data_IF_636184304196
#
_entry.id   IF_636184304196
#
_cell.length_a   1.000
_cell.length_b   1.000
_cell.length_c   1.000
_cell.angle_alpha   90.00
_cell.angle_beta   90.00
_cell.angle_gamma   90.00
#
_symmetry.space_group_name_H-M   'P 1'
#
loop_
_entity.id
_entity.type
_entity.pdbx_description
1 polymer ?
#
# COMPACT_ATOMS: atom_id res chain seq x y z
N UNK A 1 48.93 -8.39 -40.39
CA UNK A 1 47.58 -9.20 -39.60
C UNK A 1 47.92 -9.14 -38.32
N UNK A 2 47.14 -8.18 -37.47
CA UNK A 2 47.28 -8.10 -36.14
C UNK A 2 46.22 -8.36 -35.67
N UNK A 3 45.73 -9.26 -34.80
CA UNK A 3 44.47 -9.75 -33.77
C UNK A 3 44.48 -9.13 -33.10
N UNK A 4 42.92 -8.65 -32.80
CA UNK A 4 42.99 -8.08 -31.94
C UNK A 4 42.39 -8.81 -30.91
N UNK A 5 42.40 -8.21 -29.55
CA UNK A 5 42.59 -8.57 -28.10
C UNK A 5 41.37 -8.64 -27.82
N UNK A 6 40.41 -9.74 -26.95
CA UNK A 6 39.23 -9.83 -26.23
C UNK A 6 39.11 -8.95 -24.92
N UNK A 7 38.05 -8.06 -24.96
CA UNK A 7 37.91 -6.89 -23.78
C UNK A 7 37.36 -8.37 -22.71
N UNK A 8 38.09 -7.90 -21.15
CA UNK A 8 37.78 -8.82 -20.45
C UNK A 8 36.34 -8.88 -19.83
N UNK A 9 35.62 -10.05 -19.76
CA UNK A 9 34.69 -10.71 -19.01
C UNK A 9 34.30 -10.39 -17.78
N UNK A 10 35.34 -9.41 -17.16
CA UNK A 10 34.45 -9.43 -15.88
C UNK A 10 33.79 -7.95 -15.52
N UNK A 11 34.03 -6.76 -16.91
CA UNK A 11 33.57 -5.86 -17.29
C UNK A 11 31.60 -5.86 -17.31
N UNK A 12 31.27 -7.21 -18.00
CA UNK A 12 29.69 -8.04 -18.21
C UNK A 12 29.22 -7.82 -16.91
N UNK A 13 29.92 -8.80 -15.56
CA UNK A 13 29.57 -9.08 -14.72
C UNK A 13 29.00 -7.79 -13.90
N UNK A 14 29.60 -6.84 -13.51
CA UNK A 14 29.49 -5.61 -12.87
C UNK A 14 28.15 -5.11 -13.29
N UNK A 15 27.97 -4.75 -14.50
CA UNK A 15 26.58 -3.69 -15.05
C UNK A 15 24.99 -5.22 -14.63
N UNK A 16 25.83 -6.54 -14.80
CA UNK A 16 24.19 -7.08 -14.48
C UNK A 16 23.70 -7.21 -13.18
N UNK A 17 25.17 -6.98 -11.94
CA UNK A 17 25.12 -6.98 -10.54
C UNK A 17 24.33 -5.46 -10.50
N UNK A 18 24.42 -4.72 -11.09
CA UNK A 18 23.84 -3.53 -10.72
C UNK A 18 22.74 -3.21 -11.22
N UNK A 19 22.26 -3.30 -11.92
CA UNK A 19 20.36 -3.93 -12.48
C UNK A 19 19.85 -4.67 -11.69
N UNK A 20 19.75 -5.84 -11.43
CA UNK A 20 19.58 -7.09 -10.68
C UNK A 20 19.37 -6.04 -9.14
N UNK A 21 20.27 -4.87 -8.52
CA UNK A 21 19.70 -4.15 -6.98
C UNK A 21 18.87 -3.24 -7.42
N UNK A 22 19.07 -2.50 -8.49
CA UNK A 22 17.96 -1.28 -8.82
C UNK A 22 16.23 -2.05 -9.27
N UNK A 23 16.17 -3.48 -9.54
CA UNK A 23 15.12 -3.71 -9.83
C UNK A 23 14.35 -4.04 -8.21
N UNK A 24 15.27 -4.88 -7.17
CA UNK A 24 14.86 -5.80 -5.77
C UNK A 24 14.25 -4.21 -5.16
N UNK A 25 14.71 -3.00 -5.07
CA UNK A 25 14.45 -1.81 -4.22
C UNK A 25 13.33 -1.12 -4.65
N UNK A 26 13.42 -1.55 -6.45
CA UNK A 26 12.19 -0.73 -6.68
C UNK A 26 10.24 -1.39 -6.28
N UNK A 27 10.45 -2.53 -5.73
CA UNK A 27 9.30 -2.86 -5.26
C UNK A 27 9.18 -3.29 -2.94
N UNK A 28 9.36 -2.33 -2.88
CA UNK A 28 9.53 -2.56 -1.27
C UNK A 28 8.25 -2.31 -0.14
N UNK A 29 7.49 -1.88 -1.55
CA UNK A 29 5.92 -1.94 -0.96
C UNK A 29 4.96 -3.29 -1.31
N UNK A 30 5.77 -4.25 -1.89
CA UNK A 30 4.71 -5.31 -1.66
C UNK A 30 5.30 -6.39 -0.73
N UNK A 31 4.83 -6.75 -0.02
CA UNK A 31 5.03 -7.42 1.09
C UNK A 31 5.08 -9.30 0.05
N UNK A 32 6.04 -10.27 0.90
CA UNK A 32 6.19 -11.70 0.98
C UNK A 32 4.91 -12.24 1.54
N UNK A 33 4.57 -13.22 0.39
CA UNK A 33 3.39 -14.20 1.07
C UNK A 33 3.87 -15.19 0.15
N UNK A 34 3.22 -16.60 1.20
CA UNK A 34 3.11 -17.57 0.80
C UNK A 34 2.53 -18.12 -0.87
N UNK A 35 1.53 -17.63 -1.52
CA UNK A 35 1.00 -17.79 -2.46
C UNK A 35 0.61 -15.96 -3.10
N UNK A 36 2.21 -15.51 -3.53
CA UNK A 36 1.73 -14.62 -4.02
C UNK A 36 1.11 -14.30 -5.89
N UNK A 37 -0.01 -13.86 -5.37
CA UNK A 37 -0.95 -13.32 -6.80
C UNK A 37 -1.40 -11.73 -6.35
N UNK A 38 -0.48 -10.74 -7.07
CA UNK A 38 -0.73 -9.67 -7.11
C UNK A 38 -1.16 -9.06 -8.14
N UNK A 39 -2.13 -8.32 -8.67
CA UNK A 39 -1.97 -7.45 -10.63
C UNK A 39 -1.21 -6.04 -10.17
N UNK A 40 -0.56 -5.77 -10.76
CA UNK A 40 0.15 -4.04 -10.82
C UNK A 40 -0.45 -3.29 -12.29
N UNK A 41 -0.98 -2.43 -11.21
CA UNK A 41 -1.82 -0.92 -12.37
C UNK A 41 -0.33 -0.04 -12.18
N UNK A 42 -0.72 0.90 -12.90
CA UNK A 42 0.26 1.77 -13.20
C UNK A 42 0.39 2.70 -11.61
N UNK A 43 -0.78 2.85 -10.95
CA UNK A 43 -0.54 3.82 -9.56
C UNK A 43 -0.25 2.65 -8.30
N UNK A 44 -0.60 1.50 -8.27
CA UNK A 44 -0.89 0.79 -7.29
C UNK A 44 -0.51 -0.53 -8.01
N UNK A 45 -0.25 -1.77 -6.84
CA UNK A 45 -0.62 -3.08 -6.84
C UNK A 45 -0.92 -3.46 -6.11
N UNK A 46 -2.24 -4.27 -6.50
CA UNK A 46 -3.09 -5.23 -5.42
C UNK A 46 -3.10 -6.87 -5.47
N UNK A 47 -3.76 -7.53 -4.73
CA UNK A 47 -3.79 -8.56 -3.74
C UNK A 47 -5.11 -8.79 -3.76
N UNK A 48 -5.75 -9.20 -4.35
CA UNK A 48 -7.30 -9.41 -4.31
C UNK A 48 -7.81 -10.64 -3.95
N UNK A 49 -8.53 -10.29 -2.88
CA UNK A 49 -9.02 -11.93 -1.83
C UNK A 49 -10.32 -12.24 -2.43
N UNK A 50 -10.51 -12.95 -3.55
CA UNK A 50 -11.57 -13.73 -3.96
C UNK A 50 -12.88 -14.26 -2.90
N UNK A 51 -12.52 -14.66 -2.14
CA UNK A 51 -13.33 -15.09 -0.83
C UNK A 51 -14.13 -14.10 0.34
N UNK A 52 -12.66 -12.77 0.33
CA UNK A 52 -13.52 -11.86 0.89
C UNK A 52 -14.09 -10.60 0.22
N UNK A 53 -13.72 -10.75 -1.40
CA UNK A 53 -14.22 -9.74 -2.02
C UNK A 53 -13.59 -8.17 -2.04
N UNK A 54 -12.36 -8.35 -1.74
CA UNK A 54 -11.96 -6.99 -1.68
C UNK A 54 -10.30 -7.38 -1.70
N UNK A 55 -9.34 -6.19 -1.33
CA UNK A 55 -7.99 -6.46 -1.79
C UNK A 55 -7.48 -7.34 0.02
N UNK A 56 -6.33 -8.11 -0.23
CA UNK A 56 -5.85 -8.47 0.99
C UNK A 56 -4.89 -7.10 1.50
N UNK A 57 -4.37 -6.57 0.78
CA UNK A 57 -3.09 -5.38 0.18
C UNK A 57 -3.33 -4.94 -0.83
N UNK A 58 -3.02 -3.08 -1.04
CA UNK A 58 -2.38 -2.88 -1.95
C UNK A 58 -1.50 -1.88 -1.75
N UNK A 59 -0.10 -2.17 -2.21
CA UNK A 59 0.79 -1.30 -2.30
C UNK A 59 1.81 -0.52 -3.11
N UNK A 60 1.52 0.49 -3.01
CA UNK A 60 2.48 1.58 -4.14
C UNK A 60 3.75 2.65 -3.31
N UNK A 61 4.66 3.21 -4.14
CA UNK A 61 5.66 4.12 -3.50
C UNK A 61 4.86 5.79 -3.84
N UNK A 62 4.47 6.30 -3.18
CA UNK A 62 4.47 7.56 -3.24
C UNK A 62 5.34 8.60 -3.27
N UNK A 63 5.81 9.38 -4.38
CA UNK A 63 7.20 10.14 -4.40
C UNK A 63 6.31 11.85 -4.48
N UNK A 64 7.48 12.51 -3.72
CA UNK A 64 6.61 13.96 -3.75
C UNK A 64 6.25 14.76 -5.23
N UNK A 65 6.71 14.59 -6.17
CA UNK A 65 5.98 14.60 -7.43
C UNK A 65 4.94 14.59 -7.82
N UNK A 66 4.59 12.93 -7.62
CA UNK A 66 3.06 12.00 -7.19
C UNK A 66 2.20 12.83 -6.43
N UNK A 67 2.46 13.61 -5.02
CA UNK A 67 1.45 14.71 -4.51
C UNK A 67 1.22 15.56 -4.95
N UNK A 68 1.66 15.69 -6.36
CA UNK A 68 0.82 17.25 -7.30
C UNK A 68 -0.40 16.76 -8.32
N UNK A 69 -1.34 17.40 -7.67
CA UNK A 69 -2.88 16.94 -8.62
C UNK A 69 -2.83 17.62 -9.70
N UNK A 70 -3.22 16.51 -10.52
CA UNK A 70 -3.22 17.03 -12.08
C UNK A 70 -4.33 16.68 -12.69
N UNK A 71 -4.76 15.39 -12.08
CA UNK A 71 -6.07 14.88 -12.31
C UNK A 71 -7.36 15.45 -11.68
N UNK A 72 -8.34 15.85 -12.34
CA UNK A 72 -10.41 15.73 -11.14
C UNK A 72 -10.00 14.80 -10.29
N UNK A 73 -10.58 14.09 -9.59
CA UNK A 73 -11.34 13.22 -8.87
C UNK A 73 -12.53 12.72 -9.75
N UNK A 74 -12.43 11.05 -10.26
CA UNK A 74 -13.15 10.72 -11.36
C UNK A 74 -14.37 10.64 -10.43
N UNK A 75 -15.12 9.82 -9.46
CA UNK A 75 -16.11 9.36 -8.96
C UNK A 75 -16.79 8.03 -9.52
N UNK A 76 -16.11 7.41 -10.81
CA UNK A 76 -16.61 6.86 -11.87
C UNK A 76 -16.09 5.14 -11.24
N UNK A 77 -16.62 4.73 -9.84
CA UNK A 77 -16.54 3.15 -9.62
C UNK A 77 -16.40 2.20 -10.82
N UNK A 78 -15.98 1.58 -11.21
CA UNK A 78 -15.70 0.37 -12.06
C UNK A 78 -15.09 -0.70 -11.41
N UNK A 79 -16.16 -2.21 -12.47
CA UNK A 79 -15.07 -3.31 -12.36
C UNK A 79 -13.98 -2.68 -12.82
N UNK A 80 -12.50 -3.90 -12.01
CA UNK A 80 -11.26 -3.82 -12.15
C UNK A 80 -11.02 -4.56 -13.66
N UNK A 81 -10.66 -4.13 -14.72
CA UNK A 81 -10.57 -4.87 -16.13
C UNK A 81 -9.21 -6.12 -16.03
N UNK A 82 -8.75 -6.25 -14.76
CA UNK A 82 -7.68 -7.34 -14.98
C UNK A 82 -8.15 -8.35 -13.76
N UNK A 83 -8.76 -7.74 -13.21
CA UNK A 83 -9.95 -8.63 -12.20
C UNK A 83 -11.17 -8.93 -12.14
N UNK A 84 -12.17 -9.15 -12.88
CA UNK A 84 -13.30 -9.09 -13.32
C UNK A 84 -14.41 -9.49 -12.36
N UNK A 85 -14.01 -10.07 -11.46
CA UNK A 85 -14.84 -10.66 -10.27
C UNK A 85 -14.96 -9.56 -9.59
N UNK A 86 -14.21 -8.29 -9.60
CA UNK A 86 -14.52 -7.20 -9.04
C UNK A 86 -15.81 -6.50 -8.91
N UNK A 87 -16.88 -6.58 -9.75
CA UNK A 87 -18.06 -6.03 -9.78
C UNK A 87 -18.81 -6.00 -8.77
N UNK A 88 -18.35 -5.19 -7.34
CA UNK A 88 -19.00 -5.10 -6.04
C UNK A 88 -19.88 -3.94 -5.81
N UNK A 89 -20.37 -3.11 -7.16
CA UNK A 89 -21.38 -2.18 -7.31
C UNK A 89 -22.75 -2.14 -6.52
N UNK A 90 -23.47 -3.13 -6.54
CA UNK A 90 -24.67 -3.74 -5.89
C UNK A 90 -24.29 -3.67 -4.15
N UNK A 91 -23.40 -4.48 -4.30
CA UNK A 91 -22.85 -5.00 -2.67
C UNK A 91 -23.11 -3.39 -1.39
N UNK A 92 -22.67 -2.30 -2.31
CA UNK A 92 -22.21 -1.32 -1.24
C UNK A 92 -23.61 -0.18 -1.36
N UNK A 93 -24.72 -0.41 -1.74
CA UNK A 93 -25.52 0.80 -2.19
C UNK A 93 -26.76 0.09 -0.88
N UNK A 94 -26.67 1.08 -0.28
CA UNK A 94 -27.43 1.26 1.23
C UNK A 94 -27.02 0.31 2.17
N UNK A 95 -25.64 -0.16 1.71
CA UNK A 95 -25.34 -0.99 2.57
C UNK A 95 -24.68 -0.22 4.07
N UNK A 96 -25.05 1.28 4.21
CA UNK A 96 -24.21 2.07 4.92
C UNK A 96 -22.99 1.93 5.34
N UNK A 97 -21.94 1.67 4.18
CA UNK A 97 -20.65 1.56 4.25
C UNK A 97 -20.40 2.46 3.13
N UNK A 98 -19.02 3.43 3.17
CA UNK A 98 -18.11 4.15 2.12
C UNK A 98 -17.65 3.31 1.52
N UNK A 99 -17.55 3.19 -0.32
CA UNK A 99 -16.48 2.68 -0.51
C UNK A 99 -14.97 3.29 -0.89
N UNK A 100 -14.36 2.94 0.30
CA UNK A 100 -13.19 3.48 0.97
C UNK A 100 -11.91 2.48 0.14
N UNK A 101 -11.13 3.84 -0.11
CA UNK A 101 -9.90 3.69 -1.08
C UNK A 101 -9.26 3.23 -0.14
N UNK A 102 -8.45 2.52 -0.81
CA UNK A 102 -6.76 2.06 -0.09
C UNK A 102 -5.54 2.73 -0.39
N UNK A 103 -5.52 2.21 -1.45
CA UNK A 103 -4.89 3.72 -2.82
C UNK A 103 -5.43 5.06 -2.73
N UNK A 104 -5.59 6.25 -2.34
CA UNK A 104 -6.61 7.53 -1.75
C UNK A 104 -6.25 7.93 -3.39
N UNK A 105 -7.48 8.36 -3.61
CA UNK A 105 -7.68 9.14 -4.94
C UNK A 105 -6.78 10.53 -5.24
N UNK A 106 -6.38 11.10 -3.57
CA UNK A 106 -5.74 12.20 -3.89
C UNK A 106 -4.51 12.10 -3.98
N UNK A 107 -3.66 10.12 -3.29
CA UNK A 107 -2.20 9.73 -4.00
C UNK A 107 -2.29 9.49 -5.41
N UNK A 108 -3.09 9.45 -6.11
CA UNK A 108 -3.27 8.70 -7.40
C UNK A 108 -3.75 9.89 -8.60
N UNK A 109 -3.98 10.91 -7.70
CA UNK A 109 -4.14 12.52 -8.80
C UNK A 109 -3.19 13.02 -9.75
N UNK A 110 -1.72 12.34 -9.72
CA UNK A 110 -0.60 12.53 -10.37
C UNK A 110 -0.86 12.20 -12.20
N UNK A 111 -1.81 11.57 -12.49
CA UNK A 111 -2.42 11.56 -14.42
C UNK A 111 -3.93 10.96 -14.26
N UNK A 112 -4.26 11.09 -15.13
CA UNK A 112 -5.61 10.44 -15.40
C UNK A 112 -5.84 9.20 -15.00
N UNK A 113 -5.02 8.29 -15.48
CA UNK A 113 -4.91 7.31 -15.58
C UNK A 113 -5.06 6.60 -14.47
N UNK A 114 -3.85 6.60 -13.78
CA UNK A 114 -3.67 6.59 -12.15
C UNK A 114 -5.23 6.57 -11.36
N UNK A 115 -5.64 8.28 -11.65
CA UNK A 115 -6.97 8.62 -11.17
C UNK A 115 -8.01 7.43 -11.21
N UNK A 116 -8.22 7.19 -12.57
CA UNK A 116 -8.97 6.29 -12.93
C UNK A 116 -8.98 4.53 -12.14
N UNK A 117 -8.06 4.29 -12.32
CA UNK A 117 -7.30 3.13 -11.71
C UNK A 117 -7.98 2.74 -9.94
N UNK A 118 -7.99 4.10 -9.30
CA UNK A 118 -7.55 4.66 -7.98
C UNK A 118 -9.42 3.83 -8.16
N UNK A 119 -10.19 4.08 -8.43
CA UNK A 119 -11.86 4.05 -8.43
C UNK A 119 -12.01 2.43 -8.89
N UNK A 120 -11.26 1.52 -9.39
CA UNK A 120 -11.57 0.06 -9.46
C UNK A 120 -11.81 -0.44 -7.98
N UNK A 121 -12.82 -1.00 -7.95
CA UNK A 121 -13.37 -1.90 -6.86
C UNK A 121 -12.76 -3.10 -6.16
N UNK A 122 -11.22 -3.16 -7.31
CA UNK A 122 -10.27 -3.62 -6.44
C UNK A 122 -9.32 -3.36 -5.30
N UNK A 123 -9.99 -1.96 -5.49
CA UNK A 123 -8.92 -0.51 -4.56
C UNK A 123 -10.63 -0.66 -3.09
N UNK A 124 -11.33 -0.95 -3.24
CA UNK A 124 -11.96 -0.79 -2.52
C UNK A 124 -12.32 -1.55 -1.29
N UNK A 125 -12.81 -0.98 -0.12
CA UNK A 125 -13.63 -1.53 0.85
C UNK A 125 -14.18 -1.29 2.40
N UNK A 126 -15.00 -1.45 2.41
CA UNK A 126 -16.15 -1.60 3.46
C UNK A 126 -15.98 -0.55 4.69
N UNK A 127 -15.60 0.99 4.49
CA UNK A 127 -15.13 2.02 5.52
C UNK A 127 -16.71 2.50 6.50
N UNK A 128 -16.71 2.53 7.16
CA UNK A 128 -17.73 3.16 7.87
C UNK A 128 -17.11 4.57 7.98
N UNK A 129 -18.20 5.23 7.26
CA UNK A 129 -18.23 6.88 6.75
C UNK A 129 -17.66 7.73 7.75
N UNK A 130 -18.02 7.74 8.85
CA UNK A 130 -17.10 8.24 10.33
C UNK A 130 -15.37 7.71 10.38
N UNK A 131 -15.05 7.15 10.15
CA UNK A 131 -13.82 6.33 10.15
C UNK A 131 -12.96 7.01 8.33
N UNK A 132 -13.75 6.53 7.66
CA UNK A 132 -13.41 6.89 5.93
C UNK A 132 -13.08 8.20 5.71
N UNK A 133 -14.04 9.50 6.58
CA UNK A 133 -14.04 10.63 6.15
C UNK A 133 -13.38 11.78 7.31
N UNK A 134 -12.96 10.71 8.60
CA UNK A 134 -12.40 11.09 9.62
C UNK A 134 -10.71 10.62 9.90
N UNK A 135 -10.46 9.63 10.74
CA UNK A 135 -8.82 9.99 10.93
C UNK A 135 -8.25 8.96 10.41
N UNK A 136 -9.03 8.06 9.35
CA UNK A 136 -8.60 7.50 8.50
C UNK A 136 -7.45 8.63 7.36
N UNK A 137 -8.65 9.58 6.75
CA UNK A 137 -8.01 10.76 6.05
C UNK A 137 -7.19 11.56 6.49
N UNK A 138 -7.21 12.20 7.75
CA UNK A 138 -6.09 12.69 8.32
C UNK A 138 -4.85 12.07 8.24
N UNK A 139 -4.61 10.16 8.84
CA UNK A 139 -3.57 9.69 8.21
C UNK A 139 -3.34 9.40 6.74
N UNK A 140 -3.83 9.53 5.74
CA UNK A 140 -4.19 9.88 4.04
C UNK A 140 -2.97 10.98 4.35
N UNK A 141 -3.58 12.02 4.80
CA UNK A 141 -3.56 13.57 4.32
C UNK A 141 -1.60 13.53 5.35
N UNK A 142 -1.55 13.05 6.41
CA UNK A 142 -0.06 13.16 6.91
C UNK A 142 0.91 12.00 6.24
N UNK A 143 0.29 10.70 5.56
CA UNK A 143 1.01 10.61 4.79
C UNK A 143 2.11 11.10 3.50
N UNK A 144 0.68 12.15 2.76
CA UNK A 144 1.40 12.44 1.69
C UNK A 144 2.13 13.86 2.03
N UNK A 145 1.77 14.77 3.30
CA UNK A 145 2.91 15.65 4.15
C UNK A 145 4.61 14.60 3.78
N UNK A 146 4.56 13.42 4.68
CA UNK A 146 5.83 12.83 4.88
C UNK A 146 6.14 12.66 3.54
N UNK A 147 5.57 12.29 2.29
CA UNK A 147 5.81 12.20 0.83
C UNK A 147 6.25 13.25 0.68
N UNK A 148 5.91 14.44 0.47
CA UNK A 148 6.89 15.79 0.38
C UNK A 148 7.70 15.90 1.07
N UNK A 149 8.21 15.35 2.40
CA UNK A 149 8.87 15.90 3.14
C UNK A 149 10.55 14.96 3.55
N UNK A 150 10.11 13.58 2.90
CA UNK A 150 11.05 12.58 2.86
C UNK A 150 11.30 11.95 1.51
N UNK A 151 11.11 12.96 0.11
CA UNK A 151 10.95 12.95 -1.06
C UNK A 151 9.98 11.68 -2.06
N UNK A 152 10.00 10.83 -0.66
CA UNK A 152 9.22 9.36 -1.13
C UNK A 152 9.15 8.52 0.12
N UNK A 153 7.79 8.17 0.31
CA UNK A 153 7.23 6.73 1.07
C UNK A 153 6.80 5.33 0.43
N UNK A 154 7.35 4.19 0.54
CA UNK A 154 6.56 2.89 0.90
C UNK A 154 5.32 3.15 1.01
N UNK A 155 4.59 2.49 0.85
CA UNK A 155 3.19 2.50 1.54
C UNK A 155 2.44 0.86 1.39
N UNK A 156 1.92 0.16 2.31
CA UNK A 156 1.47 -0.94 2.34
C UNK A 156 0.38 -0.67 2.99
N UNK A 157 -0.92 -1.28 2.46
CA UNK A 157 -2.45 -0.69 3.44
C UNK A 157 -3.74 -2.02 2.85
N UNK A 158 -4.46 -2.14 3.96
CA UNK A 158 -4.90 -3.43 3.60
C UNK A 158 -5.91 -3.33 5.05
N UNK A 159 -7.62 -4.17 4.70
CA UNK A 159 -8.11 -4.81 5.75
C UNK A 159 -7.48 -6.07 6.79
N UNK A 160 -7.53 -5.90 7.69
CA UNK A 160 -7.29 -6.89 8.74
C UNK A 160 -8.41 -8.20 8.30
N UNK A 161 -8.55 -9.34 7.56
CA UNK A 161 -9.29 -10.16 6.86
C UNK A 161 -9.47 -11.75 7.88
N UNK A 162 -10.88 -11.91 8.22
CA UNK A 162 -10.74 -13.33 8.38
C UNK A 162 -12.56 -14.17 8.12
N UNK A 163 -12.30 -15.18 8.41
CA UNK A 163 -14.05 -15.75 8.38
C UNK A 163 -15.44 -15.64 8.99
N UNK A 164 -15.00 -15.31 9.80
CA UNK A 164 -16.01 -14.58 10.98
C UNK A 164 -16.50 -13.73 11.21
N UNK A 165 -15.82 -12.32 9.73
CA UNK A 165 -16.22 -11.02 10.26
C UNK A 165 -17.47 -11.04 9.26
N UNK A 166 -18.59 -9.81 9.52
CA UNK A 166 -19.85 -10.01 8.95
C UNK A 166 -19.49 -9.61 7.48
N UNK A 167 -20.79 -9.47 6.35
CA UNK A 167 -20.40 -8.74 5.03
C UNK A 167 -21.23 -8.04 4.48
N UNK A 168 -21.11 -7.48 3.31
CA UNK A 168 -22.44 -6.20 2.86
C UNK A 168 -22.84 -6.99 1.05
N UNK A 169 -24.06 -6.99 0.82
CA UNK A 169 -24.57 -7.01 -0.46
C UNK A 169 -24.87 -8.95 -0.93
N UNK A 170 -25.32 -9.08 -2.08
CA UNK A 170 -25.53 -9.96 -2.69
C UNK A 170 -23.84 -11.02 -2.55
N UNK A 171 -23.06 -10.49 -2.89
CA UNK A 171 -22.03 -10.97 -3.07
C UNK A 171 -21.03 -11.43 -1.90
N UNK A 172 -21.23 -10.88 -0.59
CA UNK A 172 -20.21 -11.21 0.54
C UNK A 172 -19.50 -10.36 0.99
N UNK A 173 -19.23 -9.25 0.48
CA UNK A 173 -18.03 -8.16 0.93
C UNK A 173 -17.54 -7.75 1.96
N UNK A 174 -16.97 -8.57 2.72
CA UNK A 174 -16.70 -8.80 4.21
C UNK A 174 -16.44 -7.51 4.84
N UNK A 175 -17.12 -7.46 5.85
CA UNK A 175 -16.72 -5.78 6.38
C UNK A 175 -15.60 -5.75 7.20
N UNK A 176 -14.28 -5.14 7.14
CA UNK A 176 -12.99 -5.30 7.86
C UNK A 176 -13.73 -4.65 9.05
N UNK A 177 -12.99 -5.60 10.48
CA UNK A 177 -13.14 -4.71 11.96
C UNK A 177 -11.85 -3.76 12.00
N UNK A 178 -10.67 -4.35 11.07
CA UNK A 178 -9.73 -3.60 11.81
C UNK A 178 -9.04 -2.74 10.35
N UNK A 179 -8.36 -1.73 9.89
CA UNK A 179 -7.52 -1.72 8.47
C UNK A 179 -6.08 -1.62 9.61
N UNK A 180 -5.24 -1.31 8.04
CA UNK A 180 -3.60 -1.36 8.98
C UNK A 180 -2.82 -0.61 7.51
N UNK A 181 -2.25 0.24 8.10
CA UNK A 181 -1.30 0.94 7.20
C UNK A 181 0.45 1.06 7.37
N UNK A 182 1.14 0.69 6.51
CA UNK A 182 2.81 0.70 7.11
C UNK A 182 3.41 1.35 6.00
N UNK A 183 4.17 1.82 6.53
CA UNK A 183 5.50 3.24 5.93
C UNK A 183 6.47 2.61 5.81
N UNK A 184 6.94 2.98 4.94
CA UNK A 184 8.79 3.21 5.03
C UNK A 184 9.04 4.19 4.51
N UNK A 185 10.11 4.85 4.99
CA UNK A 185 11.31 5.79 4.34
C UNK A 185 12.57 5.71 4.19
N UNK A 186 12.97 4.95 2.85
CA UNK A 186 13.94 4.23 2.40
C UNK A 186 14.78 5.26 1.02
N UNK A 187 15.70 5.95 2.43
CA UNK A 187 15.97 6.99 1.04
C UNK A 187 18.02 6.69 1.20
N UNK A 188 18.45 6.93 -0.11
CA UNK A 188 20.11 6.71 -0.24
C UNK A 188 20.43 7.76 0.84
N UNK A 189 21.73 6.85 1.77
CA UNK A 189 22.32 7.40 2.93
C UNK A 189 21.37 8.21 3.61
N UNK A 190 20.16 7.77 4.02
CA UNK A 190 19.65 8.25 5.13
C UNK A 190 19.43 7.13 6.24
N UNK A 191 19.43 6.94 7.45
CA UNK A 191 19.02 6.16 8.28
C UNK A 191 17.21 5.81 7.60
N UNK A 192 17.41 4.43 7.38
CA UNK A 192 16.09 3.82 7.25
C UNK A 192 14.64 3.85 8.29
N UNK A 193 13.30 4.54 8.59
CA UNK A 193 12.68 4.39 9.33
C UNK A 193 11.34 3.61 8.90
N UNK A 194 10.36 3.23 9.32
CA UNK A 194 9.11 2.60 9.35
C UNK A 194 8.18 3.29 10.63
N UNK A 195 6.78 2.79 10.16
CA UNK A 195 5.79 2.59 11.03
C UNK A 195 4.58 2.03 10.93
N UNK A 196 4.49 1.62 11.40
CA UNK A 196 2.68 0.84 11.36
C UNK A 196 1.46 1.11 11.74
N UNK A 197 0.61 1.32 11.31
CA UNK A 197 -0.71 1.87 12.42
C UNK A 197 -2.20 0.67 12.09
N UNK A 198 -2.89 0.60 13.39
CA UNK A 198 -3.95 0.10 12.97
C UNK A 198 -5.30 0.47 13.92
N UNK A 199 -6.11 0.97 13.04
CA UNK A 199 -7.47 1.32 13.29
C UNK A 199 -7.85 0.68 13.21
N UNK A 200 -9.50 0.25 14.21
CA UNK A 200 -10.86 -0.03 14.33
C UNK A 200 -11.38 0.88 13.22
N UNK A 201 -12.38 -0.06 12.19
CA UNK A 201 -13.23 0.93 11.81
C UNK A 201 -14.53 1.45 11.99
N UNK A 202 -13.92 2.56 12.82
CA UNK A 202 -15.03 3.19 14.07
C UNK A 202 -14.37 4.89 13.57
N UNK A 203 -15.22 5.68 14.25
CA UNK A 203 -14.80 6.70 14.37
C UNK A 203 -13.75 7.03 15.61
N UNK A 204 -12.58 7.88 15.49
CA UNK A 204 -11.65 8.14 16.86
C UNK A 204 -11.36 9.95 16.56
N UNK A 205 -11.36 10.43 17.68
CA UNK A 205 -11.03 11.34 17.95
C UNK A 205 -9.14 11.90 18.72
N UNK A 206 -8.91 10.81 19.02
CA UNK A 206 -7.77 10.41 19.32
C UNK A 206 -6.26 10.87 18.07
N UNK A 207 -5.21 11.14 18.78
CA UNK A 207 -3.83 11.43 17.77
C UNK A 207 -3.11 10.46 17.02
N UNK A 208 -3.01 10.57 15.64
CA UNK A 208 -2.47 9.69 15.46
C UNK A 208 -1.27 8.44 15.74
N UNK A 209 -0.33 9.29 16.46
CA UNK A 209 0.27 8.15 17.17
C UNK A 209 0.04 7.41 18.09
N UNK A 210 -1.50 7.13 18.62
CA UNK A 210 -2.25 6.48 19.41
C UNK A 210 -1.97 5.24 18.64
N UNK A 211 -2.30 5.27 16.97
CA UNK A 211 -2.60 4.07 16.37
C UNK A 211 -1.40 3.45 16.18
N UNK A 212 -0.22 3.77 16.43
CA UNK A 212 0.98 3.60 15.54
C UNK A 212 1.27 2.36 16.61
N UNK A 213 1.56 0.96 15.84
CA UNK A 213 2.25 -0.21 15.96
C UNK A 213 3.86 -0.90 15.60
N UNK A 214 4.34 -1.66 16.27
CA UNK A 214 5.28 -2.32 15.55
C UNK A 214 4.75 -3.10 13.99
N UNK A 215 5.65 -3.23 13.13
CA UNK A 215 5.42 -3.67 11.87
C UNK A 215 5.09 -5.36 12.03
N UNK A 216 5.99 -5.91 12.94
CA UNK A 216 6.04 -7.43 13.81
C UNK A 216 4.37 -7.41 13.95
N UNK A 217 4.01 -6.65 14.88
CA UNK A 217 2.16 -6.74 14.97
C UNK A 217 1.21 -7.00 13.98
N UNK A 218 1.76 -5.82 12.96
CA UNK A 218 0.69 -6.47 11.87
C UNK A 218 1.01 -7.91 11.17
N UNK A 219 2.17 -8.30 10.50
CA UNK A 219 2.20 -9.20 10.22
C UNK A 219 1.60 -10.49 10.73
N UNK A 220 1.35 -10.45 12.70
CA UNK A 220 0.99 -11.59 13.25
C UNK A 220 -0.17 -11.64 12.67
N UNK A 221 -0.62 -10.09 12.25
CA UNK A 221 -2.72 -9.94 12.28
C UNK A 221 -3.11 -10.56 10.64
N UNK A 222 -1.91 -10.41 9.97
CA UNK A 222 -2.33 -10.20 8.33
C UNK A 222 -1.30 -11.75 7.66
N UNK A 223 -0.43 -11.96 8.10
CA UNK A 223 0.74 -13.43 8.04
C UNK A 223 1.15 -12.77 6.52
N UNK A 224 2.02 -11.04 6.19
CA UNK A 224 2.38 -11.00 5.69
C UNK A 224 3.81 -11.07 5.86
N UNK A 225 4.96 -10.41 4.98
CA UNK A 225 5.99 -10.26 5.36
C UNK A 225 6.26 -9.18 4.99
N UNK A 226 6.26 -8.15 5.58
CA UNK A 226 7.08 -6.56 4.86
C UNK A 226 8.06 -6.24 4.95
N UNK A 227 8.68 -5.77 3.96
CA UNK A 227 10.35 -5.31 3.36
C UNK A 227 10.98 -6.20 3.44
N UNK A 228 10.71 -7.32 3.19
CA UNK A 228 11.47 -8.79 3.06
C UNK A 228 12.92 -8.65 1.86
N UNK A 229 12.47 -7.67 1.09
CA UNK A 229 13.80 -7.59 0.21
C UNK A 229 14.86 -6.46 0.83
N UNK A 230 14.83 -6.00 2.28
CA UNK A 230 16.27 -5.74 2.74
C UNK A 230 16.41 -6.64 3.55
N UNK A 231 17.80 -6.14 3.82
CA UNK A 231 18.94 -7.37 4.52
C UNK A 231 18.48 -7.30 5.95
N UNK A 232 18.70 -8.75 6.25
CA UNK A 232 17.72 -8.91 7.62
C UNK A 232 18.01 -8.14 8.97
N UNK A 233 19.16 -7.64 8.99
CA UNK A 233 19.35 -6.65 10.06
C UNK A 233 18.62 -5.06 10.11
N UNK A 234 18.19 -4.63 8.58
CA UNK A 234 17.64 -4.04 8.70
C UNK A 234 16.11 -3.91 9.04
N UNK A 235 15.72 -4.95 8.13
CA UNK A 235 13.93 -5.31 8.50
C UNK A 235 13.71 -5.58 9.73
N UNK A 236 14.56 -6.49 10.31
CA UNK A 236 14.40 -7.03 11.61
C UNK A 236 13.96 -6.04 12.36
N UNK A 237 15.08 -4.80 12.84
CA UNK A 237 15.33 -3.57 13.52
C UNK A 237 13.82 -2.82 12.81
N UNK A 238 13.29 -2.51 12.05
CA UNK A 238 12.35 -1.94 11.52
C UNK A 238 10.77 -2.11 11.74
N UNK A 239 10.59 -3.86 11.80
CA UNK A 239 9.27 -3.96 11.71
C UNK A 239 9.18 -4.43 13.58
N UNK A 240 10.19 -4.41 14.17
CA UNK A 240 10.19 -4.44 16.12
C UNK A 240 10.16 -3.03 16.01
N UNK A 241 10.60 -2.31 16.15
CA UNK A 241 10.71 -0.77 16.67
C UNK A 241 9.54 0.57 16.07
N UNK A 242 8.88 0.72 16.93
CA UNK A 242 8.05 1.78 17.29
C UNK A 242 8.67 3.10 17.49
N UNK A 243 9.41 4.03 16.55
CA UNK A 243 9.42 5.45 16.52
C UNK A 243 8.57 6.18 16.49
N UNK A 244 8.28 6.42 17.25
CA UNK A 244 7.10 7.93 16.51
C UNK A 244 7.82 9.01 16.77
N UNK A 245 8.85 9.22 17.63
CA UNK A 245 9.59 10.45 17.58
C UNK A 245 10.44 10.82 16.25
N UNK A 246 10.91 9.61 15.30
CA UNK A 246 11.66 10.02 14.39
C UNK A 246 10.18 10.55 13.10
N UNK A 247 9.17 10.77 13.48
CA UNK A 247 8.79 11.24 12.25
C UNK A 247 7.98 12.31 12.38
N UNK A 248 7.94 13.61 11.82
CA UNK A 248 7.36 14.89 11.56
C UNK A 248 6.13 15.15 11.87
N UNK A 249 5.52 15.10 13.03
CA UNK A 249 4.00 15.28 13.33
C UNK A 249 3.24 16.35 13.44
#
# INVERSE_FOLDING_TARGET
MKLANPLPIKLIFLIVSSIIHLDILAQLEIPHESHPKHVNHIGYSVHYDQKHRQARWVGYLLTESETVKVAKRSNKFTADPLIPETDNAVDYKKSGYDRGHLAPAADMSYSLETMQESFYFSNMSPQNPSFNRGIWKKLEEKTRDWAILYDSIYINVGPILNDSLPSIGPHKVTIPKYYYKVLLDYRKNHQPKAIGFIFENTNSSLPLEHFAVSIDKIEQFTQLDFFHQLPDHIETKLEKEVCISCWEW
#
